data_IF_084065840158
#
_entry.id   IF_084065840158
#
_cell.length_a   1.000
_cell.length_b   1.000
_cell.length_c   1.000
_cell.angle_alpha   90.00
_cell.angle_beta   90.00
_cell.angle_gamma   90.00
#
_symmetry.space_group_name_H-M   'P 1'
#
loop_
_entity.id
_entity.type
_entity.pdbx_description
1 polymer ?
#
# COMPACT_ATOMS: atom_id res chain seq x y z
N UNK A 1 -40.52 23.66 -40.81
CA UNK A 1 -40.32 22.88 -41.06
C UNK A 1 -38.49 23.25 -40.49
N UNK A 2 -38.34 23.88 -38.92
CA UNK A 2 -37.90 24.23 -38.56
C UNK A 2 -37.36 23.15 -36.56
N UNK A 3 -38.38 23.14 -36.53
CA UNK A 3 -38.68 22.24 -35.11
C UNK A 3 -38.13 20.74 -34.69
N UNK A 4 -38.53 20.34 -36.27
CA UNK A 4 -38.14 18.42 -36.40
C UNK A 4 -36.61 18.86 -36.26
N UNK A 5 -35.61 19.69 -37.01
CA UNK A 5 -34.23 19.75 -36.75
C UNK A 5 -33.60 20.04 -35.29
N UNK A 6 -34.38 20.95 -34.70
CA UNK A 6 -33.96 20.99 -33.37
C UNK A 6 -34.17 19.58 -32.64
N UNK A 7 -35.31 19.30 -32.56
CA UNK A 7 -35.63 17.55 -31.91
C UNK A 7 -34.65 16.74 -31.99
N UNK A 8 -33.83 16.39 -33.42
CA UNK A 8 -33.04 15.81 -33.83
C UNK A 8 -31.48 16.44 -33.29
N UNK A 9 -31.45 17.41 -33.35
CA UNK A 9 -29.98 17.83 -32.46
C UNK A 9 -30.14 17.88 -31.16
N UNK A 10 -31.09 17.96 -30.25
CA UNK A 10 -31.53 17.24 -29.19
C UNK A 10 -31.34 16.34 -28.27
N UNK A 11 -31.91 15.32 -29.46
CA UNK A 11 -31.88 13.72 -29.68
C UNK A 11 -30.58 13.43 -29.45
N UNK A 12 -29.79 13.63 -30.41
CA UNK A 12 -28.13 13.57 -30.50
C UNK A 12 -27.07 13.81 -29.34
N UNK A 13 -27.47 15.34 -28.86
CA UNK A 13 -26.78 15.32 -27.65
C UNK A 13 -27.26 15.17 -26.55
N UNK A 14 -28.41 14.05 -25.97
CA UNK A 14 -29.11 13.44 -25.31
C UNK A 14 -27.90 11.84 -25.13
N UNK A 15 -28.22 11.71 -26.38
CA UNK A 15 -27.42 10.52 -26.63
C UNK A 15 -26.07 10.24 -26.43
N UNK A 16 -25.24 11.46 -27.01
CA UNK A 16 -24.38 11.46 -26.70
C UNK A 16 -23.69 11.72 -25.57
N UNK A 17 -24.41 12.52 -24.28
CA UNK A 17 -24.29 12.99 -23.30
C UNK A 17 -24.20 11.37 -22.66
N UNK A 18 -25.76 10.52 -22.75
CA UNK A 18 -25.72 9.19 -22.38
C UNK A 18 -25.03 8.66 -22.74
N UNK A 19 -24.16 8.53 -24.20
CA UNK A 19 -23.36 7.39 -24.07
C UNK A 19 -22.05 8.05 -23.07
N UNK A 20 -21.64 9.44 -23.38
CA UNK A 20 -20.29 10.07 -22.28
C UNK A 20 -20.94 9.47 -21.07
N UNK A 21 -21.61 9.07 -20.71
CA UNK A 21 -22.23 9.33 -18.99
C UNK A 21 -21.73 7.46 -18.93
N UNK A 22 -22.72 6.73 -19.37
CA UNK A 22 -22.46 5.00 -19.48
C UNK A 22 -20.36 4.35 -19.48
N UNK A 23 -20.07 5.47 -20.34
CA UNK A 23 -18.66 4.91 -20.46
C UNK A 23 -17.63 5.69 -19.23
N UNK A 24 -18.33 6.60 -18.62
CA UNK A 24 -17.58 7.10 -17.21
C UNK A 24 -18.09 6.23 -16.14
N UNK A 25 -19.10 5.74 -16.00
CA UNK A 25 -20.51 5.57 -15.09
C UNK A 25 -19.48 4.64 -14.32
N UNK A 26 -18.82 3.60 -14.73
CA UNK A 26 -18.01 2.59 -14.10
C UNK A 26 -16.97 2.95 -13.17
N UNK A 27 -16.23 3.95 -13.92
CA UNK A 27 -15.01 4.72 -13.10
C UNK A 27 -15.38 5.80 -11.84
N UNK A 28 -16.91 6.25 -12.21
CA UNK A 28 -17.45 6.99 -11.07
C UNK A 28 -17.50 6.19 -10.07
N UNK A 29 -18.57 5.11 -10.55
CA UNK A 29 -19.29 3.78 -9.02
C UNK A 29 -17.51 3.70 -8.47
N UNK A 30 -16.22 3.11 -9.20
CA UNK A 30 -15.35 2.93 -8.45
C UNK A 30 -14.86 4.06 -7.69
N UNK A 31 -14.64 5.01 -8.17
CA UNK A 31 -14.13 6.07 -7.30
C UNK A 31 -15.15 6.69 -6.12
N UNK A 32 -15.93 5.73 -6.06
CA UNK A 32 -17.04 6.03 -4.52
C UNK A 32 -17.41 7.57 -5.02
N UNK A 33 -17.69 8.23 -5.81
CA UNK A 33 -18.63 9.80 -6.00
C UNK A 33 -19.59 10.02 -5.35
N UNK A 34 -20.68 8.64 -5.72
CA UNK A 34 -21.89 8.83 -5.27
C UNK A 34 -22.12 7.94 -3.83
N UNK A 35 -21.06 7.10 -3.41
CA UNK A 35 -20.94 5.93 -2.72
C UNK A 35 -20.99 6.14 -1.15
N UNK A 36 -22.48 5.98 -0.90
CA UNK A 36 -22.28 6.19 0.86
C UNK A 36 -22.44 4.97 1.79
N UNK A 37 -21.45 5.12 2.17
CA UNK A 37 -20.42 4.30 3.38
C UNK A 37 -21.41 3.94 4.83
N UNK A 38 -21.95 2.67 4.59
CA UNK A 38 -22.83 2.20 6.22
C UNK A 38 -21.62 1.81 7.26
N UNK A 39 -22.10 2.22 8.43
CA UNK A 39 -21.14 1.27 9.13
C UNK A 39 -21.02 -0.38 9.48
N UNK A 40 -19.92 -1.33 9.34
CA UNK A 40 -20.16 -2.74 9.47
C UNK A 40 -18.74 -3.19 10.23
N UNK A 41 -18.96 -3.68 11.33
CA UNK A 41 -17.71 -4.26 12.39
C UNK A 41 -17.19 -2.49 12.58
N UNK A 42 -17.38 -1.65 13.10
CA UNK A 42 -16.65 -0.79 13.76
C UNK A 42 -17.23 -0.01 15.13
N UNK A 43 -18.10 -0.61 15.54
CA UNK A 43 -18.58 -0.56 17.05
C UNK A 43 -17.55 -0.61 17.88
N UNK A 44 -16.91 -0.95 17.99
CA UNK A 44 -15.74 -1.52 18.89
C UNK A 44 -13.99 -1.37 18.02
N UNK A 45 -14.17 0.07 18.08
CA UNK A 45 -13.10 0.43 17.23
C UNK A 45 -11.87 1.51 18.86
N UNK A 46 -10.66 1.22 18.88
CA UNK A 46 -9.63 1.92 19.82
C UNK A 46 -8.47 2.45 18.92
N UNK A 47 -8.60 3.82 18.83
CA UNK A 47 -7.62 4.52 19.05
C UNK A 47 -6.26 4.40 19.71
N UNK A 48 -5.23 3.91 18.95
CA UNK A 48 -3.78 3.79 19.50
C UNK A 48 -3.04 5.05 19.37
N UNK A 49 -2.71 6.05 20.66
CA UNK A 49 -1.96 7.36 20.44
C UNK A 49 -0.66 6.76 20.14
N UNK A 50 -0.26 7.92 19.19
CA UNK A 50 1.30 7.63 19.06
C UNK A 50 1.70 7.18 17.85
N UNK A 51 0.91 6.63 17.46
CA UNK A 51 1.44 5.74 16.17
C UNK A 51 0.61 6.36 14.70
N UNK A 52 1.13 7.49 14.68
CA UNK A 52 0.88 8.39 13.80
C UNK A 52 1.30 8.14 12.43
N UNK A 53 0.30 8.28 11.38
CA UNK A 53 1.14 8.37 9.69
C UNK A 53 1.62 7.21 9.31
N UNK A 54 1.44 6.01 10.24
CA UNK A 54 1.94 4.28 10.25
C UNK A 54 1.15 3.61 8.54
N UNK A 55 1.55 3.89 7.28
CA UNK A 55 1.21 3.90 6.27
C UNK A 55 0.60 2.38 5.86
N UNK A 56 2.20 1.12 6.53
CA UNK A 56 1.56 0.15 6.18
C UNK A 56 1.95 -1.06 7.43
N UNK A 57 1.49 -1.73 7.64
CA UNK A 57 1.48 -2.94 8.72
C UNK A 57 1.58 -4.35 8.11
N UNK A 58 2.21 -4.29 6.96
CA UNK A 58 1.97 -5.92 5.74
C UNK A 58 1.94 -7.26 6.86
N UNK A 59 2.54 -7.04 8.10
CA UNK A 59 2.56 -8.17 8.88
C UNK A 59 2.30 -8.25 10.26
N UNK A 60 1.46 -9.21 11.13
CA UNK A 60 0.98 -9.18 12.42
C UNK A 60 1.58 -10.86 12.30
N UNK A 61 2.44 -10.82 13.46
CA UNK A 61 2.60 -12.47 13.64
C UNK A 61 1.09 -13.15 14.52
N UNK A 62 1.00 -14.15 13.69
CA UNK A 62 -0.06 -14.64 14.78
C UNK A 62 -0.22 -15.64 15.58
N UNK A 63 1.28 -15.66 16.30
CA UNK A 63 1.38 -16.47 17.42
C UNK A 63 1.37 -15.65 18.78
N UNK A 64 1.65 -14.22 18.67
CA UNK A 64 2.04 -13.46 19.48
C UNK A 64 0.94 -12.32 19.52
N UNK A 65 0.85 -12.14 18.22
CA UNK A 65 -0.30 -10.67 18.34
C UNK A 65 1.07 -9.25 17.45
N UNK A 66 1.84 -9.40 18.04
CA UNK A 66 2.73 -8.60 17.18
C UNK A 66 2.75 -8.25 15.88
N UNK A 67 2.51 -6.69 16.03
CA UNK A 67 2.95 -6.44 14.34
C UNK A 67 3.98 -5.29 14.31
N UNK A 68 4.82 -5.01 13.12
CA UNK A 68 5.31 -4.12 12.97
C UNK A 68 5.20 -3.22 12.11
N UNK A 69 4.94 -1.82 12.40
CA UNK A 69 4.57 -0.61 11.83
C UNK A 69 5.25 0.36 11.49
N UNK A 70 5.54 0.99 9.96
CA UNK A 70 6.33 1.81 9.48
C UNK A 70 5.89 3.14 9.84
N UNK A 71 6.33 4.06 10.41
CA UNK A 71 5.33 5.27 10.93
C UNK A 71 5.98 6.58 10.60
N UNK A 72 5.64 7.60 10.74
CA UNK A 72 6.10 8.72 10.34
C UNK A 72 5.52 10.13 11.14
N UNK A 73 5.46 11.41 10.79
CA UNK A 73 4.62 12.46 11.10
C UNK A 73 3.98 12.63 9.99
N UNK A 74 2.86 13.58 10.23
CA UNK A 74 1.96 13.82 9.31
C UNK A 74 2.08 15.28 9.21
N UNK A 75 2.97 16.16 9.73
CA UNK A 75 4.10 17.50 9.13
C UNK A 75 4.64 17.06 8.18
N UNK A 76 5.62 15.70 8.24
CA UNK A 76 6.61 15.35 7.28
C UNK A 76 6.17 14.51 6.17
N UNK A 77 4.65 13.88 6.26
CA UNK A 77 4.23 13.68 4.93
C UNK A 77 3.08 15.03 4.70
N UNK A 78 3.24 15.69 4.52
CA UNK A 78 2.84 17.41 3.72
C UNK A 78 3.78 17.77 2.72
N UNK A 79 5.10 17.37 3.64
CA UNK A 79 6.34 17.68 2.35
C UNK A 79 6.94 16.81 1.65
N UNK A 80 6.87 15.41 2.10
CA UNK A 80 7.65 14.27 2.03
C UNK A 80 6.48 12.82 1.52
N UNK A 81 6.04 12.67 0.43
CA UNK A 81 5.45 11.77 -0.60
C UNK A 81 5.54 11.49 -1.52
N UNK A 82 7.01 11.08 -1.83
CA UNK A 82 7.32 11.30 -3.27
C UNK A 82 6.39 10.12 -4.72
N UNK A 83 5.71 9.35 -4.09
CA UNK A 83 4.48 8.92 -4.59
C UNK A 83 3.63 9.72 -5.30
N UNK A 84 3.29 10.98 -4.55
CA UNK A 84 1.72 12.02 -4.70
C UNK A 84 2.91 13.22 -5.34
N UNK A 85 4.04 13.60 -5.56
CA UNK A 85 5.08 14.70 -5.84
C UNK A 85 5.20 15.49 -4.18
N UNK A 86 4.80 14.89 -3.67
CA UNK A 86 5.18 15.73 -1.84
C UNK A 86 6.75 15.71 -1.96
N UNK A 87 7.28 16.54 -2.46
CA UNK A 87 9.10 16.54 -3.00
C UNK A 87 9.50 17.56 -2.11
N UNK A 88 9.07 18.32 -1.35
CA UNK A 88 9.86 19.36 -0.46
C UNK A 88 11.02 19.11 0.65
N UNK A 89 12.18 18.52 0.21
CA UNK A 89 12.91 17.98 1.24
C UNK A 89 13.73 19.22 1.97
N UNK A 90 13.75 20.54 1.90
CA UNK A 90 14.39 21.27 2.42
C UNK A 90 13.51 21.84 3.64
N UNK A 91 11.92 21.49 3.88
CA UNK A 91 11.71 21.22 5.01
C UNK A 91 11.56 20.12 5.56
N UNK A 92 11.97 19.20 5.67
CA UNK A 92 12.26 18.03 6.31
C UNK A 92 13.27 18.48 7.55
N UNK A 93 13.17 17.86 8.75
CA UNK A 93 14.76 17.43 9.43
C UNK A 93 15.56 16.84 9.05
N UNK A 94 16.63 17.52 9.56
CA UNK A 94 18.61 16.45 8.59
C UNK A 94 18.42 15.25 8.88
N UNK A 95 17.70 14.70 10.13
CA UNK A 95 17.75 13.36 10.44
C UNK A 95 16.02 13.36 10.92
N UNK A 96 15.88 11.75 9.56
CA UNK A 96 14.47 11.49 9.95
C UNK A 96 13.69 11.24 11.11
N UNK A 97 12.42 11.69 11.10
CA UNK A 97 11.93 10.75 12.60
C UNK A 97 11.21 9.87 12.08
N UNK A 98 11.27 9.57 11.27
CA UNK A 98 10.20 8.50 10.89
C UNK A 98 11.04 7.19 11.52
N UNK A 99 9.82 5.78 12.13
CA UNK A 99 10.52 4.83 12.96
C UNK A 99 9.63 3.49 12.51
N UNK A 100 10.12 2.41 12.84
CA UNK A 100 9.64 1.46 13.10
C UNK A 100 8.63 1.45 14.42
N UNK A 101 7.64 0.93 14.40
CA UNK A 101 7.00 0.71 15.21
C UNK A 101 7.03 -1.25 16.09
N UNK A 102 6.50 -1.61 16.90
CA UNK A 102 6.86 -2.97 17.26
C UNK A 102 5.05 -3.01 17.90
N UNK A 103 4.32 -3.13 18.04
CA UNK A 103 3.07 -2.90 18.62
C UNK A 103 2.10 -4.10 18.95
N UNK A 104 1.69 -4.38 20.21
CA UNK A 104 1.33 -5.69 20.84
C UNK A 104 -0.08 -5.40 20.40
N UNK A 105 -1.16 -6.44 19.80
CA UNK A 105 -2.27 -6.11 19.35
C UNK A 105 -2.79 -6.38 21.14
N UNK A 106 -2.54 -7.59 21.65
CA UNK A 106 -3.65 -7.62 22.93
C UNK A 106 -3.64 -6.39 24.02
N UNK A 107 -2.63 -5.90 24.55
CA UNK A 107 -2.11 -4.70 25.06
C UNK A 107 -2.81 -3.27 24.31
N UNK A 108 -2.92 -3.61 23.55
CA UNK A 108 -2.51 -2.44 22.29
C UNK A 108 -1.38 -1.35 22.72
N UNK A 109 -0.58 -1.61 23.09
CA UNK A 109 1.03 -0.99 23.92
C UNK A 109 1.90 -1.38 22.52
N UNK A 110 2.53 0.06 22.30
CA UNK A 110 4.01 0.19 21.53
C UNK A 110 5.10 1.06 22.10
N UNK A 111 6.17 0.18 21.23
CA UNK A 111 7.15 0.83 21.43
C UNK A 111 8.05 1.26 19.90
N UNK A 112 8.68 1.63 20.48
CA UNK A 112 9.54 2.52 18.93
C UNK A 112 11.46 1.62 18.78
N UNK A 113 11.02 1.08 17.46
CA UNK A 113 12.50 -0.26 17.66
C UNK A 113 13.43 0.95 17.62
N UNK A 114 14.83 0.66 18.29
CA UNK A 114 16.15 0.76 18.15
C UNK A 114 16.80 0.74 16.91
N UNK A 115 17.40 1.20 16.35
CA UNK A 115 17.77 0.99 14.80
C UNK A 115 19.10 1.03 15.21
N UNK A 116 20.33 -0.23 14.97
CA UNK A 116 21.19 -0.54 15.25
C UNK A 116 22.60 -0.73 13.86
N UNK A 117 23.38 0.44 13.98
CA UNK A 117 24.31 -0.22 12.31
C UNK A 117 23.46 0.86 11.31
N UNK A 118 22.88 1.06 10.90
CA UNK A 118 22.21 2.32 9.82
C UNK A 118 23.42 3.35 9.48
N UNK A 119 23.87 3.07 8.26
CA UNK A 119 24.83 4.54 8.02
C UNK A 119 24.08 5.74 8.29
N UNK A 120 25.08 6.48 8.92
CA UNK A 120 25.10 7.45 9.12
C UNK A 120 24.64 8.59 7.75
N UNK A 121 24.89 8.18 7.05
CA UNK A 121 24.53 9.27 5.68
C UNK A 121 23.36 8.47 5.34
N UNK A 122 22.78 7.57 5.29
CA UNK A 122 21.22 7.29 5.36
C UNK A 122 20.53 8.74 6.37
N UNK A 123 20.70 8.95 7.28
CA UNK A 123 19.92 9.93 8.14
C UNK A 123 18.67 9.55 8.98
N UNK A 124 18.68 8.31 8.97
CA UNK A 124 17.63 7.81 9.35
C UNK A 124 17.19 7.05 8.39
N UNK A 125 15.86 6.43 8.37
CA UNK A 125 14.51 5.85 7.45
C UNK A 125 13.97 6.75 7.14
N UNK A 126 13.58 6.28 6.06
CA UNK A 126 12.05 7.57 5.79
C UNK A 126 11.04 6.76 4.64
N UNK A 127 10.02 6.41 5.42
CA UNK A 127 9.29 4.97 5.52
C UNK A 127 8.23 5.26 4.84
N UNK A 128 7.82 3.83 3.80
CA UNK A 128 6.42 4.11 2.92
C UNK A 128 6.15 2.64 3.14
N UNK A 129 6.18 1.67 2.35
CA UNK A 129 5.91 0.26 2.68
C UNK A 129 6.65 -0.39 3.82
N UNK A 130 6.60 -1.65 4.21
CA UNK A 130 7.09 -2.90 5.17
C UNK A 130 7.05 -4.08 4.78
N UNK A 131 7.93 -4.93 4.67
CA UNK A 131 7.30 -6.25 4.80
C UNK A 131 8.05 -7.27 5.46
N UNK A 132 7.87 -8.45 5.82
CA UNK A 132 8.76 -9.51 7.08
C UNK A 132 8.98 -10.28 6.54
N UNK A 133 10.24 -11.49 6.45
CA UNK A 133 10.62 -12.73 6.18
C UNK A 133 10.34 -13.01 7.49
N UNK A 134 10.01 -14.23 7.65
CA UNK A 134 10.12 -14.98 9.43
C UNK A 134 11.22 -15.93 8.97
N UNK A 135 11.84 -16.35 9.83
CA UNK A 135 13.12 -17.72 9.17
C UNK A 135 12.38 -18.82 10.01
N UNK A 136 11.87 -20.01 8.64
CA UNK A 136 11.53 -21.43 8.48
C UNK A 136 12.51 -22.00 10.08
N UNK A 137 14.02 -21.41 9.71
CA UNK A 137 14.50 -22.39 11.38
C UNK A 137 15.17 -22.09 12.21
N UNK A 138 13.97 -20.91 12.61
CA UNK A 138 14.32 -20.04 13.60
C UNK A 138 13.03 -18.84 13.30
N UNK A 139 11.50 -19.28 14.25
CA UNK A 139 10.61 -18.33 13.92
C UNK A 139 10.81 -17.36 14.53
N UNK A 140 11.35 -17.40 15.78
CA UNK A 140 11.88 -16.05 16.90
C UNK A 140 12.85 -14.88 15.36
N UNK A 141 13.42 -15.11 14.84
CA UNK A 141 14.07 -14.62 14.08
C UNK A 141 13.40 -14.00 12.63
N UNK A 142 13.03 -12.60 12.40
CA UNK A 142 12.81 -12.01 11.25
C UNK A 142 13.45 -11.24 10.74
N UNK A 143 13.78 -11.24 9.60
CA UNK A 143 14.26 -10.27 8.25
C UNK A 143 13.10 -8.85 8.52
N UNK A 144 13.27 -7.80 8.80
CA UNK A 144 12.41 -6.34 8.53
C UNK A 144 13.19 -6.13 6.90
N UNK A 145 11.92 -5.99 5.79
CA UNK A 145 12.36 -4.72 4.31
C UNK A 145 11.57 -3.63 4.74
N UNK A 146 12.58 -2.62 4.51
CA UNK A 146 11.65 -1.65 4.15
C UNK A 146 11.72 -0.23 2.86
N UNK A 147 11.01 -0.19 2.62
CA UNK A 147 10.85 1.06 1.94
C UNK A 147 11.26 2.47 2.11
N UNK A 148 12.43 2.85 1.62
CA UNK A 148 13.17 3.77 2.56
C UNK A 148 13.00 5.33 1.71
N UNK A 149 12.14 6.13 1.58
CA UNK A 149 12.28 7.19 0.29
C UNK A 149 12.89 8.44 0.70
N UNK A 150 15.04 8.10 0.39
CA UNK A 150 15.78 9.07 1.30
C UNK A 150 15.90 10.66 0.16
N UNK A 151 15.79 11.47 1.19
CA UNK A 151 16.01 13.10 0.55
C UNK A 151 17.26 12.67 -0.40
N UNK A 152 17.15 13.56 -1.73
CA UNK A 152 18.58 13.50 -2.52
C UNK A 152 19.29 14.53 -1.48
N UNK A 153 21.21 14.06 -1.59
CA UNK A 153 22.06 14.85 -1.49
C UNK A 153 21.88 16.28 -1.21
N UNK A 154 21.89 17.02 -2.44
CA UNK A 154 20.71 18.19 -2.09
C UNK A 154 19.59 18.10 -2.12
N UNK A 155 19.11 18.82 -1.35
CA UNK A 155 17.67 18.53 -0.73
C UNK A 155 16.71 19.68 -1.55
N UNK A 156 17.28 20.50 -2.24
CA UNK A 156 16.66 21.90 -3.14
C UNK A 156 16.66 20.80 -4.45
N UNK A 157 17.19 20.12 -4.71
CA UNK A 157 17.41 18.97 -6.02
C UNK A 157 15.97 18.24 -6.31
N UNK A 158 15.63 17.95 -5.05
CA UNK A 158 14.41 17.13 -5.05
C UNK A 158 12.94 17.10 -6.37
N UNK A 159 12.92 18.15 -6.48
CA UNK A 159 11.93 18.21 -7.53
C UNK A 159 12.36 18.21 -8.81
N UNK A 160 13.24 17.96 -9.19
CA UNK A 160 14.15 17.74 -10.45
C UNK A 160 14.47 16.09 -10.48
N UNK A 161 15.07 15.37 -9.19
CA UNK A 161 16.10 14.66 -8.85
C UNK A 161 14.97 13.51 -8.35
N UNK A 162 14.09 13.92 -7.48
CA UNK A 162 13.19 13.28 -6.68
C UNK A 162 13.69 12.27 -5.44
N UNK A 163 13.36 11.57 -5.13
CA UNK A 163 13.68 10.61 -4.09
C UNK A 163 14.36 9.80 -4.02
N UNK A 164 15.82 9.77 -3.41
CA UNK A 164 16.72 8.60 -3.70
C UNK A 164 16.37 6.97 -3.02
N UNK A 165 15.66 6.51 -3.06
CA UNK A 165 14.81 5.65 -2.91
C UNK A 165 15.60 4.16 -2.39
N UNK A 166 15.64 3.55 -1.75
CA UNK A 166 16.43 1.95 -1.20
C UNK A 166 15.09 1.39 -0.58
N UNK A 167 15.92 0.16 -0.64
CA UNK A 167 15.09 -1.36 0.48
C UNK A 167 16.30 -1.31 1.56
N UNK A 168 15.59 -0.99 2.94
CA UNK A 168 16.16 -0.96 4.00
C UNK A 168 16.15 -2.53 4.70
N UNK A 169 16.81 -3.25 5.10
CA UNK A 169 17.07 -4.39 5.63
C UNK A 169 17.17 -4.72 6.93
N UNK A 170 16.87 -5.24 7.54
CA UNK A 170 17.29 -5.52 9.41
C UNK A 170 16.62 -6.42 9.58
N UNK A 171 17.50 -7.03 10.60
CA UNK A 171 17.39 -8.77 11.75
C UNK A 171 17.09 -8.22 12.23
N UNK A 172 15.69 -8.84 13.33
CA UNK A 172 15.29 -8.88 14.46
C UNK A 172 14.60 -9.54 15.13
N UNK A 173 14.18 -10.00 16.51
CA UNK A 173 13.61 -10.75 16.91
C UNK A 173 12.68 -10.45 17.33
N UNK A 174 11.47 -11.48 17.14
CA UNK A 174 10.07 -11.09 17.60
C UNK A 174 9.78 -10.38 18.83
N UNK A 175 9.05 -9.53 18.90
CA UNK A 175 8.80 -8.32 19.87
C UNK A 175 9.84 -7.57 20.66
N UNK A 176 10.89 -7.60 19.75
CA UNK A 176 11.82 -6.98 20.68
C UNK A 176 11.64 -5.42 20.00
N UNK A 177 12.32 -4.55 20.98
CA UNK A 177 13.01 -2.91 20.40
C UNK A 177 14.02 -2.62 19.53
N UNK A 178 14.87 -3.79 19.34
CA UNK A 178 15.97 -3.16 18.56
C UNK A 178 15.80 -4.07 17.43
N UNK A 179 16.67 -3.30 15.80
CA UNK A 179 16.75 -3.95 14.97
C UNK A 179 17.93 -3.37 14.05
N UNK A 180 18.60 -4.64 13.67
CA UNK A 180 19.92 -4.10 13.22
C UNK A 180 20.07 -4.30 11.90
N UNK A 181 20.59 -3.54 11.43
CA UNK A 181 21.31 -3.04 9.98
C UNK A 181 21.64 -4.03 9.24
N UNK A 182 21.46 -4.74 8.16
CA UNK A 182 21.97 -5.32 7.49
C UNK A 182 22.55 -4.79 6.18
N UNK A 183 21.66 -4.48 5.32
CA UNK A 183 21.74 -4.06 4.00
C UNK A 183 21.07 -2.55 3.31
N UNK A 184 21.59 -1.52 2.89
CA UNK A 184 20.88 -0.69 2.10
C UNK A 184 20.89 -1.33 0.58
N UNK A 185 19.77 -1.72 -0.19
CA UNK A 185 19.85 -2.39 -1.12
C UNK A 185 19.38 -1.32 -2.47
N UNK A 186 20.10 -0.98 -3.13
CA UNK A 186 20.29 0.45 -3.96
C UNK A 186 20.62 -0.20 -5.70
N UNK A 187 19.27 0.05 -6.52
CA UNK A 187 19.37 -0.49 -7.40
C UNK A 187 18.62 0.41 -9.01
N UNK A 188 19.13 0.53 -10.30
CA UNK A 188 18.39 1.25 -11.02
C UNK A 188 16.98 1.27 -11.69
N UNK A 189 16.77 -0.30 -11.11
CA UNK A 189 15.33 -0.64 -10.98
C UNK A 189 14.51 -0.24 -9.76
N UNK A 190 15.05 -0.13 -8.62
CA UNK A 190 14.12 0.50 -7.52
C UNK A 190 13.83 1.98 -7.68
N UNK A 191 12.98 2.43 -8.60
CA UNK A 191 12.50 4.17 -9.11
C UNK A 191 11.11 4.65 -8.41
N UNK A 192 10.72 3.84 -7.37
CA UNK A 192 9.43 4.45 -7.02
C UNK A 192 8.31 3.50 -6.28
N UNK A 193 9.63 2.77 -5.93
CA UNK A 193 9.33 1.73 -4.63
C UNK A 193 7.98 2.32 -3.87
N UNK A 194 7.09 1.12 -3.91
CA UNK A 194 5.90 1.40 -3.23
C UNK A 194 5.34 0.64 -1.71
N UNK A 195 5.82 -0.85 -2.46
CA UNK A 195 5.47 -2.08 -1.10
C UNK A 195 6.01 -3.16 -1.61
N UNK A 196 6.38 -4.16 -0.61
CA UNK A 196 7.86 -5.53 -0.77
C UNK A 196 6.91 -6.71 -0.71
N UNK A 197 7.07 -7.51 -1.50
CA UNK A 197 6.95 -8.94 -0.86
C UNK A 197 8.14 -9.67 -0.56
N UNK A 198 8.49 -10.30 0.46
CA UNK A 198 9.97 -10.69 0.87
C UNK A 198 9.83 -12.34 0.27
N UNK A 199 11.03 -12.86 0.19
CA UNK A 199 10.50 -14.25 -0.01
C UNK A 199 11.68 -15.24 0.15
N UNK A 200 12.45 -14.47 0.86
CA UNK A 200 13.62 -15.06 1.43
C UNK A 200 14.54 -14.03 2.72
N UNK A 201 15.45 -13.92 3.03
CA UNK A 201 16.35 -13.19 4.31
C UNK A 201 17.17 -12.16 3.40
N UNK A 202 17.34 -12.12 2.49
CA UNK A 202 17.74 -10.87 1.19
C UNK A 202 17.14 -11.29 -0.44
N UNK A 203 15.86 -11.41 -0.48
CA UNK A 203 15.41 -11.89 -2.21
C UNK A 203 14.17 -10.97 -1.66
N UNK A 204 13.14 -10.63 -2.56
CA UNK A 204 11.98 -9.66 -2.46
C UNK A 204 11.29 -9.63 -3.61
N UNK A 205 9.86 -9.66 -4.30
CA UNK A 205 9.49 -8.50 -5.03
C UNK A 205 9.37 -7.42 -4.76
N UNK A 206 9.15 -6.41 -5.74
CA UNK A 206 8.72 -4.79 -5.17
C UNK A 206 8.21 -3.90 -6.36
N UNK A 207 7.21 -3.47 -5.79
CA UNK A 207 6.25 -2.74 -6.46
C UNK A 207 6.46 -1.35 -6.50
N UNK A 208 6.99 -1.18 -8.33
CA UNK A 208 7.20 0.35 -8.52
C UNK A 208 5.85 1.20 -9.13
N UNK A 209 5.20 2.05 -7.94
CA UNK A 209 3.97 2.37 -8.18
C UNK A 209 3.64 3.66 -9.38
N UNK A 210 5.05 3.85 -10.83
CA UNK A 210 4.99 4.84 -11.44
C UNK A 210 6.39 4.44 -12.07
N UNK A 211 5.71 4.70 -13.39
CA UNK A 211 6.88 4.27 -14.58
C UNK A 211 8.24 5.36 -14.37
N UNK A 212 7.93 6.82 -13.90
CA UNK A 212 8.82 7.64 -13.94
C UNK A 212 9.15 8.13 -12.63
N UNK A 213 10.43 7.56 -11.95
CA UNK A 213 11.03 9.06 -10.92
C UNK A 213 10.97 10.03 -10.95
N UNK A 214 11.30 10.85 -12.30
CA UNK A 214 11.58 12.15 -12.53
C UNK A 214 11.12 12.45 -14.33
N UNK A 215 9.99 12.66 -14.59
CA UNK A 215 9.96 13.36 -16.39
C UNK A 215 8.60 14.11 -15.79
N UNK A 216 8.47 14.88 -17.14
CA UNK A 216 7.50 15.65 -17.09
C UNK A 216 6.18 15.35 -17.31
N UNK A 217 5.95 14.10 -17.45
CA UNK A 217 4.86 13.31 -17.81
C UNK A 217 4.47 13.38 -16.09
N UNK A 218 5.15 12.75 -15.45
CA UNK A 218 4.92 11.94 -14.17
C UNK A 218 3.45 12.72 -13.07
N UNK A 219 4.00 13.81 -13.75
CA UNK A 219 2.29 14.64 -13.07
C UNK A 219 1.37 13.93 -13.66
N UNK A 220 1.45 13.52 -15.13
CA UNK A 220 0.06 13.15 -15.67
C UNK A 220 -0.20 11.60 -15.59
N UNK A 221 0.99 10.33 -15.54
CA UNK A 221 0.32 9.45 -15.00
C UNK A 221 -0.39 8.85 -14.56
N UNK A 222 -0.94 9.65 -13.45
CA UNK A 222 -1.95 8.76 -12.55
C UNK A 222 -3.63 8.98 -13.93
N UNK A 223 -3.45 10.28 -14.85
CA UNK A 223 -4.20 10.30 -15.36
C UNK A 223 -4.48 9.83 -16.53
N UNK A 224 -3.46 9.30 -16.99
CA UNK A 224 -2.94 8.61 -18.09
C UNK A 224 -3.00 6.80 -17.69
N UNK A 225 -3.05 6.82 -16.59
CA UNK A 225 -2.90 5.38 -16.40
C UNK A 225 -1.44 4.91 -16.95
N UNK A 226 -0.74 5.19 -16.69
CA UNK A 226 0.80 4.79 -17.26
C UNK A 226 1.24 3.75 -17.10
N UNK A 227 1.61 2.66 -17.43
CA UNK A 227 2.02 1.33 -16.87
C UNK A 227 3.56 1.58 -16.28
N UNK A 228 3.67 0.76 -15.41
CA UNK A 228 5.01 0.68 -14.35
C UNK A 228 5.14 -0.71 -14.69
N UNK A 229 5.98 -1.50 -13.64
CA UNK A 229 6.42 -2.51 -13.51
C UNK A 229 6.75 -3.17 -12.00
N UNK A 230 6.48 -4.58 -11.90
CA UNK A 230 7.45 -5.20 -10.51
C UNK A 230 8.55 -5.94 -11.03
N UNK A 231 9.38 -5.00 -9.80
CA UNK A 231 10.62 -5.81 -9.98
C UNK A 231 10.98 -7.23 -8.87
N UNK A 232 11.60 -8.34 -9.54
CA UNK A 232 12.45 -9.00 -8.21
C UNK A 232 14.13 -8.62 -8.11
N UNK A 233 14.14 -8.85 -6.61
CA UNK A 233 15.49 -8.55 -6.59
C UNK A 233 16.44 -9.57 -5.05
N UNK A 234 17.46 -9.80 -5.84
CA UNK A 234 18.44 -11.03 -4.74
C UNK A 234 19.25 -9.89 -3.88
N UNK A 235 19.44 -9.50 -3.18
CA UNK A 235 20.32 -8.99 -2.08
C UNK A 235 21.48 -9.09 -1.46
N UNK A 236 21.11 -11.02 -1.37
CA UNK A 236 22.59 -11.99 -1.06
C UNK A 236 24.00 -11.70 -1.41
N UNK A 237 24.32 -10.99 -2.52
CA UNK A 237 25.71 -10.64 -2.93
C UNK A 237 25.84 -9.10 -2.53
N UNK A 238 27.53 -8.73 -2.73
CA UNK A 238 27.53 -7.10 -2.39
C UNK A 238 26.40 -6.23 -2.86
N UNK A 239 26.48 -6.52 -3.68
CA UNK A 239 25.95 -5.88 -5.46
C UNK A 239 24.19 -6.62 -5.68
N UNK A 240 23.44 -5.94 -5.33
CA UNK A 240 21.98 -6.52 -5.35
C UNK A 240 21.90 -6.54 -7.04
N UNK A 241 21.06 -8.39 -7.23
CA UNK A 241 20.86 -8.47 -8.52
C UNK A 241 19.32 -8.16 -8.78
N UNK A 242 18.75 -7.76 -9.65
CA UNK A 242 17.41 -7.10 -9.71
C UNK A 242 17.40 -7.56 -11.32
N UNK A 243 15.86 -7.91 -11.65
CA UNK A 243 14.92 -8.12 -13.10
C UNK A 243 13.71 -7.41 -13.04
N UNK A 244 13.37 -7.11 -14.14
CA UNK A 244 11.96 -6.40 -14.01
C UNK A 244 10.93 -7.80 -14.09
N UNK A 245 10.01 -8.37 -13.43
CA UNK A 245 9.69 -9.13 -13.05
C UNK A 245 8.19 -9.35 -13.67
N UNK A 246 7.76 -8.36 -13.79
CA UNK A 246 6.45 -8.47 -14.55
C UNK A 246 6.36 -6.85 -15.31
N UNK A 247 6.30 -6.46 -16.22
CA UNK A 247 6.28 -5.23 -17.14
C UNK A 247 4.58 -4.58 -17.25
N UNK A 248 4.59 -3.64 -17.64
CA UNK A 248 2.96 -3.04 -18.13
C UNK A 248 1.90 -3.27 -17.23
N UNK A 249 2.20 -3.02 -15.84
CA UNK A 249 1.51 -2.89 -14.58
C UNK A 249 1.27 -1.89 -14.38
N UNK A 250 -0.17 -1.07 -14.51
CA UNK A 250 -0.57 0.23 -14.03
C UNK A 250 -0.72 0.13 -12.87
N UNK A 251 -0.16 1.72 -11.83
CA UNK A 251 0.00 1.67 -10.80
C UNK A 251 0.04 0.20 -9.57
N UNK A 252 0.85 -0.39 -9.71
CA UNK A 252 1.38 -1.53 -8.40
C UNK A 252 1.67 -0.43 -7.47
N UNK A 253 0.79 -0.87 -6.06
CA UNK A 253 0.74 -0.64 -5.21
C UNK A 253 1.20 -1.98 -4.03
N UNK A 254 0.19 -2.06 -3.20
CA UNK A 254 0.36 -2.94 -2.35
C UNK A 254 1.07 -4.79 -2.94
N UNK A 255 2.01 -4.98 -2.81
CA UNK A 255 2.29 -6.35 -3.27
C UNK A 255 2.47 -7.64 -1.88
N UNK A 256 2.02 -8.71 -2.02
CA UNK A 256 1.93 -9.30 -0.82
C UNK A 256 2.13 -10.95 -1.03
N UNK A 257 3.50 -11.52 -0.20
CA UNK A 257 3.63 -13.28 -0.66
C UNK A 257 2.27 -13.61 -0.49
N UNK A 258 1.67 -14.77 -1.45
CA UNK A 258 0.78 -15.85 -1.09
C UNK A 258 0.96 -17.03 -0.91
N UNK A 259 0.21 -18.11 -1.11
CA UNK A 259 0.57 -19.69 -0.90
C UNK A 259 1.41 -19.72 -2.03
N UNK A 260 2.38 -20.92 -1.63
CA UNK A 260 3.03 -21.67 -2.77
C UNK A 260 4.07 -20.29 -3.51
N UNK A 261 4.41 -20.46 -4.89
CA UNK A 261 4.48 -19.23 -5.44
C UNK A 261 3.72 -18.00 -6.14
N UNK A 262 2.80 -17.92 -5.56
CA UNK A 262 1.73 -16.73 -5.91
C UNK A 262 2.10 -15.45 -4.97
N UNK A 263 2.27 -14.62 -6.23
CA UNK A 263 2.18 -13.04 -4.99
C UNK A 263 0.85 -12.19 -5.47
N UNK A 264 0.19 -11.28 -4.72
CA UNK A 264 -1.50 -10.44 -4.97
C UNK A 264 -0.63 -9.03 -4.97
N UNK A 265 -1.15 -8.46 -5.63
CA UNK A 265 -1.09 -6.79 -6.01
C UNK A 265 -2.13 -6.13 -6.25
N UNK A 266 -2.40 -5.48 -5.26
CA UNK A 266 -3.08 -4.35 -5.90
C UNK A 266 -2.79 -2.86 -6.73
N UNK A 267 -4.02 -2.81 -7.75
CA UNK A 267 -3.35 -2.20 -8.90
C UNK A 267 -4.18 -1.02 -8.17
N UNK A 268 -4.33 0.16 -7.60
CA UNK A 268 -4.81 0.84 -7.27
C UNK A 268 -5.92 1.90 -8.56
N UNK A 269 -5.31 2.29 -9.05
CA UNK A 269 -5.70 2.93 -10.43
C UNK A 269 -6.63 2.22 -11.13
N UNK A 270 -6.76 0.88 -11.22
CA UNK A 270 -7.35 0.14 -12.09
C UNK A 270 -8.26 -0.83 -11.25
N UNK A 271 -7.97 -0.42 -9.95
CA UNK A 271 -9.39 -1.00 -8.97
C UNK A 271 -9.48 -2.44 -8.99
N UNK A 272 -8.48 -3.48 -8.99
CA UNK A 272 -8.16 -4.43 -9.08
C UNK A 272 -7.30 -5.11 -7.99
N UNK A 273 -6.97 -6.50 -7.72
CA UNK A 273 -5.91 -7.31 -7.59
C UNK A 273 -5.54 -8.36 -8.39
N UNK A 274 -4.17 -8.43 -8.78
CA UNK A 274 -3.92 -9.40 -9.65
C UNK A 274 -3.39 -10.05 -8.55
N UNK A 275 -3.51 -11.41 -9.46
CA UNK A 275 -2.86 -12.82 -8.92
C UNK A 275 -1.12 -13.07 -10.03
N UNK A 276 -0.68 -12.76 -9.40
CA UNK A 276 0.50 -13.27 -10.39
C UNK A 276 0.95 -15.06 -9.70
N UNK A 277 1.67 -15.66 -10.75
CA UNK A 277 2.94 -16.80 -10.17
C UNK A 277 4.12 -16.28 -10.61
N UNK A 278 4.71 -16.89 -9.62
CA UNK A 278 6.38 -16.62 -9.78
C UNK A 278 6.92 -18.13 -10.50
N UNK A 279 7.73 -17.98 -11.12
CA UNK A 279 8.40 -18.99 -12.03
C UNK A 279 9.72 -18.78 -11.40
N UNK A 280 10.28 -20.10 -11.63
CA UNK A 280 11.37 -20.54 -11.22
C UNK A 280 12.64 -19.35 -11.83
N UNK A 281 12.50 -18.64 -12.52
CA UNK A 281 13.20 -17.45 -13.12
C UNK A 281 12.94 -16.11 -12.62
N UNK A 282 12.51 -16.39 -11.56
CA UNK A 282 11.69 -14.54 -10.79
C UNK A 282 11.05 -14.14 -11.66
N UNK A 283 10.57 -14.48 -12.97
CA UNK A 283 9.16 -13.35 -13.82
C UNK A 283 7.90 -13.71 -12.76
N UNK A 284 7.32 -13.06 -13.53
CA UNK A 284 5.92 -13.12 -13.12
C UNK A 284 4.80 -13.51 -13.99
N UNK A 285 4.05 -14.68 -14.09
CA UNK A 285 2.94 -14.72 -14.85
C UNK A 285 1.81 -14.68 -14.42
N UNK A 286 0.86 -13.35 -15.03
CA UNK A 286 -0.57 -13.20 -14.68
C UNK A 286 -1.50 -14.42 -14.45
N UNK A 287 -1.93 -14.99 -13.71
CA UNK A 287 -2.89 -16.00 -13.34
C UNK A 287 -4.46 -15.67 -13.21
N UNK A 288 -4.65 -14.28 -12.78
CA UNK A 288 -6.20 -14.09 -12.16
C UNK A 288 -6.16 -12.46 -12.19
N UNK A 289 -7.38 -11.99 -11.95
CA UNK A 289 -7.84 -10.39 -11.67
C UNK A 289 -9.11 -10.24 -11.20
N UNK A 290 -8.87 -10.32 -9.97
CA UNK A 290 -10.09 -9.95 -8.91
C UNK A 290 -10.39 -8.45 -8.87
N UNK A 291 -11.59 -7.99 -9.12
CA UNK A 291 -12.13 -7.14 -9.24
C UNK A 291 -13.66 -6.83 -8.50
N UNK A 292 -13.30 -6.10 -7.56
CA UNK A 292 -14.08 -5.48 -6.29
C UNK A 292 -14.25 -4.00 -6.64
N UNK A 293 -15.44 -3.48 -6.86
CA UNK A 293 -15.98 -2.33 -6.97
C UNK A 293 -15.20 -1.02 -6.77
N UNK A 294 -13.71 -1.25 -6.46
CA UNK A 294 -13.29 0.08 -5.62
C UNK A 294 -11.72 -0.13 -6.27
N UNK A 295 -10.97 1.24 -5.22
CA UNK A 295 -9.37 1.65 -5.33
C UNK A 295 -8.67 0.44 -4.16
N UNK A 296 -7.63 -0.09 -4.47
CA UNK A 296 -7.19 -0.75 -3.44
C UNK A 296 -5.67 -0.38 -2.84
N UNK A 297 -5.34 -0.13 -1.99
CA UNK A 297 -3.84 0.33 -1.07
C UNK A 297 -3.38 -1.03 -1.43
N UNK A 298 -2.76 -1.00 0.16
CA UNK A 298 -2.30 -2.35 0.62
C UNK A 298 -3.22 -3.65 0.73
N UNK A 299 -2.18 -4.49 0.34
CA UNK A 299 -2.73 -6.05 0.76
C UNK A 299 -1.85 -6.87 1.56
N UNK A 300 -2.75 -7.35 2.52
CA UNK A 300 -2.20 -8.44 4.20
C UNK A 300 -2.74 -9.80 3.44
N UNK A 301 -2.01 -10.78 3.65
CA UNK A 301 -1.65 -12.37 3.47
C UNK A 301 -1.73 -13.09 4.63
N UNK A 302 -3.45 -13.53 5.47
CA UNK A 302 -3.21 -14.55 6.13
C UNK A 302 -2.81 -15.92 5.54
N UNK A 303 -2.88 -16.18 7.44
CA UNK A 303 -1.94 -17.68 7.31
C UNK A 303 -2.83 -18.92 6.28
N UNK A 304 -4.00 -18.43 6.07
CA UNK A 304 -5.12 -19.29 5.82
C UNK A 304 -4.73 -19.13 4.17
N UNK A 305 -4.15 -17.97 3.44
CA UNK A 305 -3.75 -17.86 2.12
C UNK A 305 -4.57 -16.75 1.75
N UNK A 306 -6.03 -16.12 2.44
CA UNK A 306 -6.61 -15.07 1.87
C UNK A 306 -6.46 -13.64 2.74
N UNK A 307 -6.52 -12.52 1.03
CA UNK A 307 -6.09 -11.79 1.07
C UNK A 307 -6.74 -10.70 2.20
N UNK A 308 -6.43 -9.71 2.63
CA UNK A 308 -7.10 -8.82 3.46
C UNK A 308 -6.58 -7.42 2.62
N UNK A 309 -7.39 -6.77 1.62
CA UNK A 309 -7.01 -5.58 0.76
C UNK A 309 -8.05 -4.33 1.40
N UNK A 310 -7.39 -3.45 1.72
CA UNK A 310 -7.48 -2.22 1.88
C UNK A 310 -8.10 -1.12 0.67
N UNK A 311 -9.47 -1.14 1.00
CA UNK A 311 -10.07 -0.27 -0.45
C UNK A 311 -10.26 1.73 0.01
N UNK A 312 -9.41 2.25 -0.75
CA UNK A 312 -9.49 3.73 -0.84
C UNK A 312 -11.07 4.25 -1.29
N UNK A 313 -12.04 3.90 -0.48
CA UNK A 313 -13.25 3.86 -0.77
C UNK A 313 -14.02 5.27 -1.45
N UNK A 314 -13.30 6.22 -1.19
CA UNK A 314 -13.77 7.45 -1.89
C UNK A 314 -12.04 8.43 -2.39
N UNK A 315 -11.87 7.60 -2.94
CA UNK A 315 -10.56 8.18 -3.81
C UNK A 315 -10.40 9.35 -4.06
N UNK A 316 -11.03 10.66 -4.24
CA UNK A 316 -11.14 11.57 -4.64
C UNK A 316 -10.90 12.48 -3.11
N UNK A 317 -11.79 11.83 -2.18
CA UNK A 317 -11.82 12.43 -0.84
C UNK A 317 -10.37 12.35 0.45
N UNK A 318 -9.64 10.71 -0.48
CA UNK A 318 -8.64 10.38 -0.42
C UNK A 318 -7.92 11.52 -0.50
N UNK A 319 -7.43 11.54 -1.83
CA UNK A 319 -6.54 12.40 -2.86
C UNK A 319 -6.30 14.01 -2.27
N UNK A 320 -7.79 14.44 -1.58
CA UNK A 320 -7.78 15.87 -1.22
C UNK A 320 -7.52 15.75 0.39
N UNK A 321 -7.70 15.12 1.13
CA UNK A 321 -7.18 15.16 2.44
C UNK A 321 -5.67 14.60 2.33
N UNK A 322 -5.41 13.81 1.73
CA UNK A 322 -3.62 13.73 1.53
C UNK A 322 -3.05 14.77 1.15
N UNK A 323 -3.52 16.29 0.23
CA UNK A 323 -2.94 17.66 -0.01
C UNK A 323 -2.34 17.67 1.56
N UNK A 324 -2.67 17.40 2.32
CA UNK A 324 -2.05 18.77 4.02
C UNK A 324 -2.31 17.79 5.26
N UNK A 325 -1.80 16.48 4.60
CA UNK A 325 -2.04 14.97 5.46
C UNK A 325 -3.28 14.98 6.36
N UNK A 326 -4.26 15.54 6.04
CA UNK A 326 -5.16 14.89 6.61
C UNK A 326 -5.45 16.38 8.04
N UNK A 327 -4.52 17.22 7.63
CA UNK A 327 -4.22 18.16 8.96
C UNK A 327 -5.62 18.77 8.97
N UNK A 328 -6.47 19.16 8.15
CA UNK A 328 -7.80 19.71 8.03
C UNK A 328 -8.78 18.83 8.57
N UNK A 329 -8.50 17.69 9.11
CA UNK A 329 -9.59 16.88 9.86
C UNK A 329 -10.48 16.18 8.50
N UNK A 330 -10.36 16.89 7.65
CA UNK A 330 -10.99 15.85 6.20
C UNK A 330 -11.19 14.20 6.86
N UNK A 331 -12.55 13.82 7.05
CA UNK A 331 -12.85 12.47 7.31
C UNK A 331 -13.21 11.78 6.00
N UNK A 332 -12.19 10.60 5.68
CA UNK A 332 -11.98 9.72 4.40
C UNK A 332 -12.26 8.44 5.01
N UNK A 333 -13.38 7.87 4.02
CA UNK A 333 -14.42 6.75 4.47
C UNK A 333 -13.28 5.37 3.94
N UNK A 334 -13.38 4.68 4.78
CA UNK A 334 -12.49 2.90 4.49
C UNK A 334 -13.28 1.86 4.70
N UNK A 335 -13.11 1.01 3.56
CA UNK A 335 -13.44 -0.36 3.91
C UNK A 335 -12.55 -1.37 3.73
N UNK A 336 -12.84 -2.86 4.64
CA UNK A 336 -11.46 -3.79 3.93
C UNK A 336 -12.22 -4.66 3.65
N UNK A 337 -11.91 -5.28 2.69
CA UNK A 337 -12.23 -6.89 2.12
C UNK A 337 -11.28 -7.84 2.26
N UNK A 338 -12.13 -9.07 2.72
CA UNK A 338 -11.31 -10.36 2.63
C UNK A 338 -11.75 -11.11 1.77
N UNK A 339 -10.80 -11.17 1.00
CA UNK A 339 -10.80 -12.49 -0.23
C UNK A 339 -10.03 -13.49 -0.47
N UNK A 340 -10.68 -14.68 -0.64
CA UNK A 340 -10.72 -16.07 -0.56
C UNK A 340 -10.38 -16.61 -1.56
N UNK A 341 -9.63 -18.04 -1.90
CA UNK A 341 -9.88 -18.42 -2.96
C UNK A 341 -10.73 -19.77 -2.81
N UNK A 342 -11.61 -19.83 -3.86
CA UNK A 342 -12.67 -20.89 -3.84
C UNK A 342 -12.35 -22.36 -3.98
N UNK A 343 -12.30 -23.16 -2.55
CA UNK A 343 -12.13 -24.64 -3.13
C UNK A 343 -13.68 -25.60 -2.85
N UNK A 344 -14.52 -24.82 -2.95
CA UNK A 344 -15.70 -25.60 -3.03
C UNK A 344 -16.46 -25.30 -3.80
N UNK A 345 -17.93 -25.82 -4.20
CA UNK A 345 -18.61 -26.37 -5.66
C UNK A 345 -19.10 -24.93 -5.88
N UNK A 346 -18.42 -23.55 -5.57
CA UNK A 346 -18.51 -22.73 -6.30
C UNK A 346 -17.33 -22.63 -7.26
N UNK A 347 -16.09 -22.88 -7.13
CA UNK A 347 -15.26 -23.39 -8.31
C UNK A 347 -15.74 -23.98 -9.97
N UNK A 348 -17.10 -24.84 -9.46
CA UNK A 348 -17.57 -25.68 -10.65
C UNK A 348 -18.63 -24.23 -11.14
N UNK A 349 -18.42 -23.14 -10.88
CA UNK A 349 -19.86 -22.14 -11.64
C UNK A 349 -18.40 -21.12 -11.64
N UNK A 350 -17.10 -21.43 -12.17
CA UNK A 350 -15.83 -20.59 -12.70
C UNK A 350 -15.64 -18.87 -11.77
N UNK A 351 -16.20 -19.31 -10.39
CA UNK A 351 -15.77 -18.41 -9.18
C UNK A 351 -14.60 -18.95 -8.58
N UNK A 352 -13.52 -18.26 -8.88
CA UNK A 352 -12.19 -19.28 -8.70
C UNK A 352 -11.93 -17.80 -6.72
N UNK A 353 -12.32 -16.56 -6.73
CA UNK A 353 -11.96 -16.07 -5.89
C UNK A 353 -13.62 -15.59 -5.04
N UNK A 354 -13.97 -15.75 -4.06
CA UNK A 354 -14.77 -14.70 -3.32
C UNK A 354 -14.35 -13.48 -2.41
N UNK A 355 -14.98 -12.39 -2.04
CA UNK A 355 -14.87 -11.16 -1.56
C UNK A 355 -15.79 -11.16 -0.73
N UNK A 356 -15.48 -10.76 0.31
CA UNK A 356 -16.34 -10.20 1.51
C UNK A 356 -16.01 -9.13 2.31
N UNK A 357 -17.06 -7.92 2.22
CA UNK A 357 -16.27 -7.21 3.13
C UNK A 357 -16.17 -6.99 4.58
N UNK A 358 -15.30 -7.30 5.33
CA UNK A 358 -15.35 -7.15 6.72
C UNK A 358 -15.09 -6.36 7.41
N UNK A 359 -14.89 -4.75 7.42
CA UNK A 359 -15.11 -3.92 7.64
C UNK A 359 -15.62 -2.42 6.88
N UNK A 360 -16.02 -1.78 7.33
CA UNK A 360 -16.37 -0.35 7.25
C UNK A 360 -16.58 1.18 7.68
N UNK A 361 -16.14 1.94 7.87
CA UNK A 361 -16.57 3.39 8.35
C UNK A 361 -16.47 4.39 7.74
N UNK A 362 -17.41 5.18 7.86
CA UNK A 362 -17.22 6.66 6.77
C UNK A 362 -16.02 7.46 7.32
N UNK A 363 -15.16 7.36 8.00
CA UNK A 363 -14.20 8.14 8.10
C UNK A 363 -14.43 8.48 9.17
N UNK A 364 -15.51 8.68 10.07
CA UNK A 364 -15.46 9.24 11.66
C UNK A 364 -14.55 8.31 12.64
N UNK A 365 -14.31 7.31 12.79
CA UNK A 365 -13.65 6.30 13.68
C UNK A 365 -12.30 5.86 13.25
N UNK A 366 -12.14 5.18 11.86
CA UNK A 366 -11.25 5.02 11.28
C UNK A 366 -11.11 6.04 9.45
N UNK A 367 -10.54 7.24 9.69
CA UNK A 367 -10.03 7.65 8.60
C UNK A 367 -9.17 7.42 7.49
N UNK A 368 -8.82 7.29 6.32
CA UNK A 368 -8.04 7.16 5.15
C UNK A 368 -6.78 5.55 5.53
N UNK A 369 -7.74 5.21 6.26
CA UNK A 369 -6.68 3.40 6.26
C UNK A 369 -6.44 3.01 4.99
N UNK A 370 -5.24 2.80 4.81
CA UNK A 370 -4.33 2.11 3.74
C UNK A 370 -3.66 0.89 4.12
N UNK A 371 -3.70 0.17 5.58
CA UNK A 371 -3.71 -1.39 5.41
C UNK A 371 -4.17 -1.80 6.68
N UNK A 372 -4.94 -3.00 6.52
CA UNK A 372 -6.37 -3.80 7.26
C UNK A 372 -5.19 -5.42 7.30
N UNK A 373 -5.10 -5.48 8.92
CA UNK A 373 -4.17 -6.03 9.16
C UNK A 373 -4.86 -7.70 10.23
N UNK A 374 -5.56 -8.32 9.80
CA UNK A 374 -6.29 -9.42 10.67
C UNK A 374 -5.50 -9.75 12.28
N UNK A 375 -5.92 -10.02 13.40
CA UNK A 375 -5.24 -11.17 14.24
C UNK A 375 -6.37 -11.35 15.19
N UNK A 376 -6.80 -12.48 14.90
CA UNK A 376 -7.86 -13.26 15.90
C UNK A 376 -8.80 -12.66 15.14
N UNK A 377 -10.04 -12.21 16.32
CA UNK A 377 -11.17 -11.39 15.97
C UNK A 377 -11.26 -9.43 15.96
N UNK A 378 -9.64 -9.27 15.89
CA UNK A 378 -9.29 -8.09 15.96
C UNK A 378 -8.70 -7.77 14.37
N UNK A 379 -8.74 -6.34 13.64
CA UNK A 379 -8.54 -5.60 12.79
C UNK A 379 -7.47 -4.49 13.40
N UNK A 380 -6.34 -4.80 12.74
CA UNK A 380 -5.43 -3.23 12.42
C UNK A 380 -6.04 -2.73 11.31
N UNK A 381 -5.66 -1.31 11.56
CA UNK A 381 -5.97 -0.35 10.89
C UNK A 381 -5.11 0.44 10.34
N UNK A 382 -4.29 1.28 9.71
CA UNK A 382 -3.28 1.76 9.53
C UNK A 382 -3.22 3.22 8.97
N UNK A 383 -2.45 4.13 8.14
CA UNK A 383 -3.15 4.83 7.18
C UNK A 383 -1.91 5.74 6.87
N UNK A 384 -1.87 6.04 5.23
CA UNK A 384 -0.79 7.08 5.19
C UNK A 384 -0.03 7.81 5.70
N UNK A 385 -1.13 8.98 6.41
CA UNK A 385 -1.48 10.47 7.03
C UNK A 385 -2.73 10.15 8.34
N UNK A 386 -3.05 8.90 8.24
CA UNK A 386 -3.84 8.88 9.66
C UNK A 386 -3.16 9.18 10.71
N UNK A 387 -4.19 10.14 11.61
CA UNK A 387 -3.80 10.73 13.27
C UNK A 387 -3.04 9.69 13.97
N UNK A 388 -3.55 8.41 14.01
CA UNK A 388 -3.34 7.27 14.76
C UNK A 388 -3.73 6.13 14.08
N UNK A 389 -3.34 5.14 14.52
CA UNK A 389 -3.78 3.31 14.09
C UNK A 389 -4.94 3.56 14.98
N UNK A 390 -6.16 2.35 14.44
CA UNK A 390 -6.93 1.70 15.42
C UNK A 390 -7.05 0.50 14.67
N UNK A 391 -7.37 -0.29 16.05
CA UNK A 391 -7.66 -1.67 16.21
C UNK A 391 -9.43 -1.43 16.62
N UNK A 392 -10.04 -2.43 15.34
CA UNK A 392 -11.47 -3.01 15.47
C UNK A 392 -11.37 -4.36 16.47
N UNK A 393 -12.30 -4.25 17.03
CA UNK A 393 -12.74 -6.00 17.34
C UNK A 393 -14.09 -6.38 16.27
N UNK A 394 -13.76 -7.49 15.14
CA UNK A 394 -15.01 -7.97 14.66
C UNK A 394 -15.71 -8.50 15.27
N UNK A 395 -17.27 -8.85 14.88
CA UNK A 395 -18.06 -9.63 15.00
C UNK A 395 -18.12 -10.44 14.45
#
# INVERSE_FOLDING_TARGET
>A
MPVLTLRRVGLLTLGAAAGLFSLLQPRLERAGVTRTVKGFNNENCFPVPGLEACEDAAWVDQESGTAYLVCSSREARVHWVPATLHLNATELPQVSTDYIAVFDLASRSHKRVKLVGLPAEANGIWVHGIDIWRSPSDPNHLTIFINSHRPPKDRSLAPTQGADSVIEIFETLVGTDEARHVKTVKHKLIRTPNNIAATGPRTFYMSNDHRYKTHWTRKYEKYASVASDIIYCDASRTTPDCIVAADKVTYPNGIAKGPGNLLYQASTLEGLVRVWEAQSDHTLIPLDVIKINRHFDNIHVGHDGAMYATALTKIFDFTEAGKDAGLSGKTVATECFRIKNETSDAQFLGKKYTSELIFADDGRKVSASTTCAPYQNKLLLTGLFSKEAVVCTLK
#
